data_IF_170624173878
#
_entry.id   IF_170624173878
#
_cell.length_a   1.000
_cell.length_b   1.000
_cell.length_c   1.000
_cell.angle_alpha   90.00
_cell.angle_beta   90.00
_cell.angle_gamma   90.00
#
_symmetry.space_group_name_H-M   'P 1'
#
loop_
_entity.id
_entity.type
_entity.pdbx_description
1 polymer ?
#
# COMPACT_ATOMS: atom_id res chain seq x y z
N UNK A 1 -6.94 34.21 22.62
CA UNK A 1 -5.81 33.52 21.98
C UNK A 1 -5.51 33.30 20.42
N UNK A 2 -5.02 34.21 19.89
CA UNK A 2 -5.13 34.28 18.85
C UNK A 2 -4.47 32.79 18.01
N UNK A 3 -5.22 32.03 17.64
CA UNK A 3 -4.09 30.36 16.87
C UNK A 3 -3.96 30.91 15.77
N UNK A 4 -1.88 30.76 15.63
CA UNK A 4 -1.31 31.20 14.55
C UNK A 4 -2.07 29.76 13.28
N UNK A 5 -2.54 30.68 12.41
CA UNK A 5 -2.46 29.62 11.28
C UNK A 5 -1.61 29.05 10.77
N UNK A 6 -1.47 27.98 10.95
CA UNK A 6 -0.15 26.91 10.70
C UNK A 6 -0.10 26.73 8.71
N UNK A 7 1.14 27.10 8.78
CA UNK A 7 1.67 27.21 7.39
C UNK A 7 1.22 25.82 6.84
N UNK A 8 0.99 25.73 5.35
CA UNK A 8 0.68 24.77 4.60
C UNK A 8 1.92 23.71 4.25
N UNK A 9 2.79 24.11 4.71
CA UNK A 9 4.08 23.50 4.68
C UNK A 9 4.38 22.39 6.10
N UNK A 10 3.76 23.29 7.37
CA UNK A 10 3.39 22.05 8.64
C UNK A 10 2.78 21.36 8.49
N UNK A 11 1.42 21.74 8.01
CA UNK A 11 0.61 20.99 7.97
C UNK A 11 1.07 19.45 6.84
N UNK A 12 1.63 19.94 5.74
CA UNK A 12 2.48 18.45 4.68
C UNK A 12 3.47 17.35 5.86
N UNK A 13 4.10 18.09 6.58
CA UNK A 13 4.89 17.61 7.56
C UNK A 13 4.16 16.73 8.28
N UNK A 14 3.17 17.27 9.06
CA UNK A 14 2.44 16.67 9.63
C UNK A 14 1.20 15.55 9.61
N UNK A 15 1.01 15.39 8.17
CA UNK A 15 1.19 14.56 6.93
C UNK A 15 1.85 13.36 6.99
N UNK A 16 3.19 13.80 7.06
CA UNK A 16 4.20 12.83 7.14
C UNK A 16 5.00 12.92 5.45
N UNK A 17 4.72 14.00 5.09
CA UNK A 17 5.41 14.62 3.65
C UNK A 17 6.64 15.43 3.92
N UNK A 18 7.60 14.80 3.18
CA UNK A 18 8.99 15.35 2.67
C UNK A 18 9.25 16.90 2.83
N UNK A 19 9.94 17.76 3.05
CA UNK A 19 10.17 18.88 2.49
C UNK A 19 10.79 18.99 0.76
N UNK A 20 11.04 17.98 0.31
CA UNK A 20 11.37 18.33 -0.58
C UNK A 20 10.05 17.38 -1.95
N UNK A 21 8.98 16.48 -1.11
CA UNK A 21 8.00 16.04 -1.89
C UNK A 21 6.89 17.33 -1.97
N UNK A 22 7.19 18.37 -0.60
CA UNK A 22 6.05 19.34 -0.72
C UNK A 22 6.63 20.47 -1.64
N UNK A 23 8.02 20.57 -2.09
CA UNK A 23 8.43 20.99 -3.19
C UNK A 23 8.09 20.90 -4.01
N UNK A 24 8.25 19.42 -4.55
CA UNK A 24 7.60 18.93 -5.42
C UNK A 24 6.03 18.86 -5.72
N UNK A 25 4.89 19.22 -5.14
CA UNK A 25 3.63 19.51 -5.41
C UNK A 25 3.47 20.70 -5.60
N UNK A 26 4.10 21.91 -4.91
CA UNK A 26 4.09 23.20 -5.43
C UNK A 26 4.48 23.53 -6.68
N UNK A 27 5.62 22.45 -7.11
CA UNK A 27 5.82 22.66 -8.65
C UNK A 27 5.21 21.93 -9.51
N UNK A 28 4.02 21.05 -9.22
CA UNK A 28 3.35 20.42 -10.09
C UNK A 28 2.04 21.18 -10.49
N UNK A 29 2.07 21.52 -9.38
CA UNK A 29 0.45 22.83 -8.93
C UNK A 29 0.20 24.14 -9.73
N UNK A 30 2.32 24.51 -9.47
CA UNK A 30 2.25 25.81 -10.11
C UNK A 30 1.39 27.01 -8.51
N UNK A 31 1.22 26.47 -7.49
CA UNK A 31 0.66 26.76 -6.83
C UNK A 31 0.42 26.25 -5.08
N UNK A 32 0.20 26.21 -4.05
CA UNK A 32 -0.18 25.90 -2.71
C UNK A 32 -0.96 24.85 -2.78
N UNK A 33 -1.00 24.13 -2.50
CA UNK A 33 -2.55 22.89 -2.64
C UNK A 33 -3.30 23.53 -0.73
N UNK A 34 -4.77 23.22 -1.77
CA UNK A 34 -5.45 22.96 -0.40
C UNK A 34 -5.26 21.96 0.74
N UNK A 35 -5.91 21.94 1.62
CA UNK A 35 -5.88 21.09 2.63
C UNK A 35 -6.51 19.47 2.09
N UNK A 36 -6.93 19.51 0.87
CA UNK A 36 -8.12 17.94 0.54
C UNK A 36 -6.77 17.49 -0.78
N UNK A 37 -6.13 18.63 -1.35
CA UNK A 37 -5.50 18.15 -2.10
C UNK A 37 -3.94 17.32 -1.57
N UNK A 38 -3.76 18.37 -0.36
CA UNK A 38 -2.37 17.88 0.54
C UNK A 38 -2.94 16.27 1.03
N UNK A 39 -3.63 16.23 1.58
CA UNK A 39 -4.34 14.92 1.85
C UNK A 39 -4.26 13.60 0.90
N UNK A 40 -4.57 14.29 -0.18
CA UNK A 40 -4.46 13.46 -1.25
C UNK A 40 -3.00 12.96 -1.66
N UNK A 41 -2.25 13.82 -1.47
CA UNK A 41 -0.71 13.74 -2.62
C UNK A 41 0.04 12.77 -0.82
N UNK A 42 -0.45 13.45 0.24
CA UNK A 42 0.14 12.56 1.81
C UNK A 42 -0.51 11.05 1.50
N UNK A 43 -1.63 10.66 0.92
CA UNK A 43 -1.98 9.08 0.79
C UNK A 43 -1.12 8.79 -0.22
N UNK A 44 -1.68 9.26 -1.33
CA UNK A 44 -1.06 8.27 -2.66
C UNK A 44 0.47 8.32 -2.90
N UNK A 45 1.43 9.33 -1.68
CA UNK A 45 2.52 9.38 -1.33
C UNK A 45 3.16 8.43 -0.53
N UNK A 46 2.45 7.94 0.15
CA UNK A 46 2.72 7.47 1.37
C UNK A 46 3.44 6.01 1.01
N UNK A 47 4.14 5.43 1.87
CA UNK A 47 5.21 4.31 1.68
C UNK A 47 3.95 2.90 1.34
N UNK A 48 2.92 2.84 1.69
CA UNK A 48 1.84 2.18 1.74
C UNK A 48 1.08 1.87 0.43
N UNK A 49 1.11 3.24 -0.47
CA UNK A 49 0.31 3.09 -1.88
C UNK A 49 1.68 3.34 -2.85
N UNK A 50 2.80 3.68 -2.52
CA UNK A 50 3.53 3.66 -3.83
C UNK A 50 4.72 3.24 -3.68
N UNK A 51 5.31 2.18 -2.51
CA UNK A 51 6.47 1.88 -2.38
C UNK A 51 7.57 2.20 -2.69
N UNK A 52 7.66 3.74 -2.17
CA UNK A 52 8.72 4.60 -2.40
C UNK A 52 10.18 4.57 -2.32
N UNK A 53 10.27 3.46 -1.10
CA UNK A 53 10.89 2.90 -0.80
C UNK A 53 11.28 1.60 -0.35
N UNK A 54 10.56 0.46 -0.29
CA UNK A 54 10.37 -0.51 -0.48
C UNK A 54 10.53 -1.03 -2.08
N UNK A 55 10.41 -0.45 -2.76
CA UNK A 55 9.82 -0.89 -4.02
C UNK A 55 11.58 -2.04 -4.83
N UNK A 56 12.69 -0.85 -4.39
CA UNK A 56 13.84 -1.24 -4.39
C UNK A 56 14.65 -2.68 -3.71
N UNK A 57 14.03 -3.18 -2.93
CA UNK A 57 14.17 -3.74 -1.67
C UNK A 57 13.14 -5.06 -2.45
N UNK A 58 11.88 -4.98 -2.84
CA UNK A 58 11.17 -5.81 -3.50
C UNK A 58 11.09 -6.44 -4.54
N UNK A 59 11.91 -5.44 -5.76
CA UNK A 59 12.62 -6.00 -6.87
C UNK A 59 13.89 -6.63 -6.64
N UNK A 60 14.30 -7.26 -5.70
CA UNK A 60 15.42 -8.37 -5.69
C UNK A 60 14.51 -9.42 -4.97
N UNK A 61 13.74 -9.73 -4.80
CA UNK A 61 12.95 -10.75 -4.46
C UNK A 61 12.81 -11.60 -5.55
N UNK A 62 13.56 -13.17 -5.92
CA UNK A 62 13.06 -13.64 -7.18
C UNK A 62 11.66 -14.18 -7.24
N UNK A 63 11.32 -13.93 -8.62
CA UNK A 63 9.56 -13.69 -8.83
C UNK A 63 9.06 -14.98 -9.96
N UNK A 64 10.46 -15.77 -10.34
CA UNK A 64 10.19 -16.48 -11.71
C UNK A 64 11.13 -17.48 -11.01
N UNK A 65 10.85 -18.71 -11.76
CA UNK A 65 11.19 -20.38 -11.17
C UNK A 65 10.24 -21.42 -12.09
N UNK A 66 10.83 -22.36 -11.96
CA UNK A 66 10.17 -23.45 -12.77
C UNK A 66 8.41 -24.08 -12.45
N UNK A 67 8.36 -23.81 -10.37
CA UNK A 67 7.45 -23.96 -10.55
C UNK A 67 6.34 -22.78 -10.01
N UNK A 68 6.66 -21.76 -10.42
CA UNK A 68 5.65 -20.15 -10.25
C UNK A 68 4.87 -20.17 -11.49
N UNK A 69 3.97 -20.60 -11.43
CA UNK A 69 2.22 -20.31 -12.54
C UNK A 69 2.69 -18.78 -12.53
N UNK A 70 1.97 -18.22 -11.46
CA UNK A 70 1.36 -16.74 -11.80
C UNK A 70 2.51 -16.36 -10.83
N UNK A 71 3.36 -14.91 -11.30
CA UNK A 71 3.78 -14.02 -10.25
C UNK A 71 3.17 -13.06 -10.18
N UNK A 72 4.36 -11.64 -9.49
CA UNK A 72 3.40 -10.57 -9.58
C UNK A 72 2.91 -9.82 -10.65
N UNK A 73 1.53 -9.53 -9.98
CA UNK A 73 0.46 -8.52 -10.93
C UNK A 73 -0.91 -9.17 -11.41
N UNK A 74 -0.77 -10.14 -10.87
CA UNK A 74 -2.04 -10.89 -10.20
C UNK A 74 -2.37 -10.53 -8.49
N UNK A 75 -3.76 -11.00 -8.33
CA UNK A 75 -3.88 -10.77 -6.81
C UNK A 75 -3.36 -11.80 -5.88
N UNK A 76 -2.99 -13.00 -6.08
CA UNK A 76 -2.42 -14.01 -5.70
C UNK A 76 -0.72 -14.49 -6.32
N UNK A 77 -0.30 -15.25 -5.27
CA UNK A 77 0.74 -15.73 -6.38
C UNK A 77 0.67 -17.09 -6.06
N UNK A 78 0.81 -18.16 -7.12
CA UNK A 78 0.62 -19.77 -7.82
C UNK A 78 1.68 -20.18 -8.10
N UNK A 79 1.75 -21.01 -7.30
CA UNK A 79 2.96 -22.04 -7.09
C UNK A 79 2.12 -23.58 -7.80
N UNK A 80 3.24 -24.25 -8.87
CA UNK A 80 2.99 -25.57 -8.98
C UNK A 80 3.32 -26.81 -7.75
N UNK A 81 2.64 -27.46 -7.38
CA UNK A 81 2.92 -28.20 -6.03
C UNK A 81 2.93 -29.87 -6.56
N UNK A 82 2.95 -29.70 -7.61
CA UNK A 82 2.94 -31.33 -8.18
C UNK A 82 1.89 -32.38 -8.57
N UNK A 83 1.55 -32.77 -8.81
CA UNK A 83 0.39 -33.84 -9.32
C UNK A 83 -0.52 -33.37 -9.98
N UNK A 84 -0.44 -32.38 -10.98
CA UNK A 84 -1.61 -31.04 -11.06
C UNK A 84 -2.24 -30.55 -10.37
N UNK A 85 -1.53 -30.00 -9.51
CA UNK A 85 -2.40 -29.42 -8.47
C UNK A 85 -1.31 -27.80 -8.05
N UNK A 86 -2.06 -26.61 -7.56
CA UNK A 86 -1.05 -25.40 -7.39
C UNK A 86 -1.72 -25.22 -6.48
N UNK A 87 -0.92 -24.56 -5.96
CA UNK A 87 -0.78 -23.70 -4.34
C UNK A 87 -1.66 -21.92 -4.83
N UNK A 88 -2.08 -21.40 -4.15
CA UNK A 88 -2.55 -20.34 -4.24
C UNK A 88 -2.38 -19.60 -2.75
N UNK A 89 -1.64 -18.59 -2.85
CA UNK A 89 -1.06 -17.86 -1.44
C UNK A 89 -1.16 -16.26 -1.63
N UNK A 90 -1.50 -15.70 -0.36
CA UNK A 90 -1.58 -14.29 -0.32
C UNK A 90 -1.13 -13.70 1.45
N UNK A 91 -0.26 -12.84 1.30
CA UNK A 91 0.00 -12.46 2.47
C UNK A 91 0.21 -10.91 2.64
N UNK A 92 -0.54 -10.58 3.69
CA UNK A 92 -0.54 -8.78 3.39
C UNK A 92 -0.71 -8.42 4.97
N UNK A 93 -0.31 -7.21 5.27
CA UNK A 93 -0.49 -6.57 6.29
C UNK A 93 -1.34 -5.86 6.61
N UNK A 94 -2.46 -5.46 7.74
CA UNK A 94 -3.31 -5.40 8.23
C UNK A 94 -3.15 -4.45 9.60
N UNK A 95 -1.70 -3.90 9.93
CA UNK A 95 -1.04 -3.35 11.28
C UNK A 95 -2.01 -1.95 11.46
N UNK A 96 -2.48 -0.58 10.52
CA UNK A 96 -2.89 0.28 11.15
C UNK A 96 -4.45 -0.09 11.43
N UNK A 97 -5.23 -0.62 10.95
CA UNK A 97 -6.63 -0.89 11.53
C UNK A 97 -6.74 -1.97 12.36
N UNK A 98 -5.90 -2.91 12.85
CA UNK A 98 -5.49 -3.96 13.60
C UNK A 98 -5.09 -3.14 15.23
N UNK A 99 -4.40 -1.68 14.68
CA UNK A 99 -3.74 -1.20 16.07
C UNK A 99 -4.77 -0.41 16.62
N UNK A 100 -5.87 0.17 15.73
CA UNK A 100 -7.09 1.20 16.29
C UNK A 100 -8.09 0.49 16.70
N UNK A 101 -8.61 -0.80 15.73
CA UNK A 101 -9.60 -1.57 15.99
C UNK A 101 -9.46 -2.90 15.27
N UNK A 102 -8.69 -3.71 16.82
CA UNK A 102 -8.01 -4.80 16.17
C UNK A 102 -8.94 -6.00 16.02
N UNK A 103 -10.79 -5.73 16.65
CA UNK A 103 -11.29 -7.17 15.90
C UNK A 103 -11.99 -6.80 13.99
N UNK A 104 -12.56 -5.10 13.99
CA UNK A 104 -12.23 -4.62 12.57
C UNK A 104 -11.48 -5.16 11.30
N UNK A 105 -9.85 -4.63 12.53
CA UNK A 105 -8.85 -5.07 11.84
C UNK A 105 -8.75 -6.69 11.14
N UNK A 106 -8.80 -7.46 12.41
CA UNK A 106 -8.87 -8.58 11.68
C UNK A 106 -9.74 -9.19 10.66
N UNK A 107 -11.28 -8.85 11.12
CA UNK A 107 -12.09 -9.27 10.15
C UNK A 107 -11.96 -8.91 8.70
N UNK A 108 -11.40 -7.42 8.32
CA UNK A 108 -10.83 -6.87 7.26
C UNK A 108 -9.18 -7.48 6.55
N UNK A 109 -8.41 -7.89 7.56
CA UNK A 109 -7.69 -8.81 7.15
C UNK A 109 -7.62 -9.94 6.20
N UNK A 110 -8.57 -10.74 6.80
CA UNK A 110 -9.02 -12.09 6.30
C UNK A 110 -9.78 -11.96 5.27
N UNK A 111 -10.87 -11.03 5.09
CA UNK A 111 -12.02 -10.98 4.22
C UNK A 111 -11.11 -10.19 2.95
N UNK A 112 -10.09 -10.07 2.98
CA UNK A 112 -9.22 -9.19 1.89
C UNK A 112 -8.40 -10.41 1.45
N UNK A 113 -7.68 -11.04 2.63
CA UNK A 113 -7.11 -12.51 2.00
C UNK A 113 -8.00 -13.12 1.10
N UNK A 114 -8.70 -13.85 1.84
CA UNK A 114 -10.25 -14.58 1.06
C UNK A 114 -10.33 -14.21 -0.02
N UNK A 115 -10.91 -12.65 -0.53
CA UNK A 115 -11.05 -12.37 -1.87
C UNK A 115 -10.36 -12.53 -2.53
N UNK A 116 -8.86 -12.46 -2.60
CA UNK A 116 -8.14 -12.34 -3.02
C UNK A 116 -7.68 -13.62 -4.01
N UNK A 117 -7.87 -14.95 -3.10
CA UNK A 117 -7.39 -16.05 -3.18
C UNK A 117 -9.12 -16.39 -4.09
N UNK A 118 -10.08 -16.76 -3.26
CA UNK A 118 -11.46 -16.37 -4.29
C UNK A 118 -11.38 -16.21 -6.12
N UNK A 119 -11.04 -15.00 -6.19
CA UNK A 119 -10.85 -14.56 -7.00
C UNK A 119 -9.83 -15.25 -8.35
N UNK A 120 -8.96 -15.97 -7.64
CA UNK A 120 -7.95 -16.72 -8.64
C UNK A 120 -8.62 -17.96 -8.73
N UNK A 121 -9.79 -18.04 -8.18
CA UNK A 121 -10.53 -19.55 -8.71
C UNK A 121 -10.05 -20.67 -7.50
N UNK A 122 -9.41 -20.02 -6.59
CA UNK A 122 -9.48 -21.17 -5.50
C UNK A 122 -10.41 -21.17 -4.07
N UNK A 123 -10.62 -22.16 -3.01
CA UNK A 123 -10.99 -22.12 -1.78
C UNK A 123 -9.65 -22.05 -0.66
N UNK A 124 -9.77 -20.74 0.27
CA UNK A 124 -8.90 -21.05 1.09
C UNK A 124 -9.40 -22.13 2.43
#
# INVERSE_FOLDING_TARGET
>A
MTSATQSMAQTAAEFGLKPDEYDLILRRLGREPNLVELGVFSVMWSEHCSYKSSRRHLSKFPTTGPKVICGPGENAGVIDIGDGQACIFKMESHNHPSFIEPYQGAATGVGGIMRDVFTMGARP
#
